data_IF_553640397873
#
_entry.id   IF_553640397873
#
_cell.length_a   1.000
_cell.length_b   1.000
_cell.length_c   1.000
_cell.angle_alpha   90.00
_cell.angle_beta   90.00
_cell.angle_gamma   90.00
#
_symmetry.space_group_name_H-M   'P 1'
#
loop_
_entity.id
_entity.type
_entity.pdbx_description
1 polymer ?
#
# COMPACT_ATOMS: atom_id res chain seq x y z
N UNK A 1 -31.04 -50.61 -0.57
CA UNK A 1 -30.08 -51.16 -1.68
C UNK A 1 -29.57 -50.39 -3.01
N UNK A 2 -29.42 -49.24 -2.61
CA UNK A 2 -29.02 -48.80 -3.83
C UNK A 2 -27.21 -47.63 -3.42
N UNK A 3 -27.06 -47.95 -2.71
CA UNK A 3 -25.60 -46.85 -2.09
C UNK A 3 -24.27 -47.81 -2.54
N UNK A 4 -24.29 -48.92 -3.18
CA UNK A 4 -23.09 -49.72 -3.16
C UNK A 4 -22.55 -50.06 -4.35
N UNK A 5 -23.29 -49.55 -5.24
CA UNK A 5 -22.55 -49.25 -6.94
C UNK A 5 -21.31 -47.89 -6.99
N UNK A 6 -21.47 -47.46 -6.16
CA UNK A 6 -20.94 -45.24 -5.92
C UNK A 6 -19.27 -45.81 -5.99
N UNK A 7 -19.30 -46.54 -4.83
CA UNK A 7 -18.10 -46.86 -4.00
C UNK A 7 -16.80 -47.70 -4.73
N UNK A 8 -17.17 -48.81 -5.21
CA UNK A 8 -16.18 -49.31 -6.73
C UNK A 8 -15.84 -49.00 -7.53
N UNK A 9 -16.06 -47.54 -7.95
CA UNK A 9 -15.02 -46.80 -9.11
C UNK A 9 -14.14 -45.70 -8.59
N UNK A 10 -13.87 -45.50 -7.22
CA UNK A 10 -12.86 -44.69 -6.88
C UNK A 10 -11.54 -45.20 -6.85
N UNK A 11 -11.36 -46.42 -6.30
CA UNK A 11 -10.15 -47.46 -5.95
C UNK A 11 -9.50 -47.74 -6.71
N UNK A 12 -9.90 -47.15 -8.07
CA UNK A 12 -8.64 -48.05 -9.43
C UNK A 12 -8.28 -46.71 -10.17
N UNK A 13 -8.33 -45.62 -9.71
CA UNK A 13 -7.44 -44.61 -10.61
C UNK A 13 -6.40 -43.84 -10.01
N UNK A 14 -5.22 -44.03 -8.93
CA UNK A 14 -4.54 -43.04 -8.42
C UNK A 14 -3.65 -43.63 -8.33
N UNK A 15 -3.14 -44.56 -9.31
CA UNK A 15 -1.74 -45.14 -8.96
C UNK A 15 -0.98 -45.02 -10.40
N UNK A 16 -1.73 -44.01 -11.09
CA UNK A 16 -0.77 -43.41 -12.90
C UNK A 16 -0.94 -42.32 -12.67
N UNK A 17 -1.43 -41.04 -11.53
CA UNK A 17 -1.93 -40.16 -12.05
C UNK A 17 -0.27 -39.24 -10.77
N UNK A 18 0.06 -40.02 -9.99
CA UNK A 18 0.47 -39.47 -9.05
C UNK A 18 2.14 -39.11 -9.74
N UNK A 19 2.61 -39.62 -10.50
CA UNK A 19 3.87 -40.23 -11.19
C UNK A 19 3.65 -38.33 -12.37
N UNK A 20 2.96 -38.34 -13.01
CA UNK A 20 2.54 -37.34 -13.74
C UNK A 20 2.10 -36.16 -13.03
N UNK A 21 1.87 -36.01 -11.86
CA UNK A 21 1.51 -34.86 -10.89
C UNK A 21 3.11 -33.92 -10.51
N UNK A 22 4.06 -34.98 -9.61
CA UNK A 22 4.79 -35.07 -9.35
C UNK A 22 6.10 -34.10 -10.37
N UNK A 23 5.99 -34.94 -11.79
CA UNK A 23 7.04 -34.16 -12.40
C UNK A 23 6.06 -32.79 -13.72
N UNK A 24 5.14 -32.75 -13.08
CA UNK A 24 4.73 -31.67 -13.80
C UNK A 24 4.80 -30.18 -12.63
N UNK A 25 4.99 -30.54 -11.70
CA UNK A 25 5.25 -30.08 -10.55
C UNK A 25 6.55 -28.91 -10.18
N UNK A 26 7.27 -29.96 -10.92
CA UNK A 26 8.91 -29.87 -11.22
C UNK A 26 9.48 -28.68 -11.94
N UNK A 27 8.39 -28.16 -12.93
CA UNK A 27 8.93 -27.34 -14.51
C UNK A 27 7.87 -26.17 -13.95
N UNK A 28 7.39 -26.03 -13.18
CA UNK A 28 6.73 -24.67 -12.39
C UNK A 28 7.61 -23.90 -11.54
N UNK A 29 8.47 -24.58 -10.83
CA UNK A 29 8.88 -23.82 -9.89
C UNK A 29 10.26 -22.83 -10.63
N UNK A 30 10.91 -23.05 -11.53
CA UNK A 30 11.31 -22.10 -12.12
C UNK A 30 11.87 -21.19 -12.83
N UNK A 31 10.70 -20.21 -12.80
CA UNK A 31 10.19 -19.00 -13.27
C UNK A 31 9.53 -18.17 -12.71
N UNK A 32 9.63 -17.97 -11.10
CA UNK A 32 9.19 -16.70 -10.52
C UNK A 32 10.52 -16.07 -10.03
N UNK A 33 11.34 -15.82 -10.97
CA UNK A 33 12.26 -14.60 -10.67
C UNK A 33 11.56 -13.21 -9.66
N UNK A 34 12.55 -13.00 -8.88
CA UNK A 34 11.47 -12.18 -7.94
C UNK A 34 11.32 -10.85 -8.61
N UNK A 35 9.95 -10.62 -9.18
CA UNK A 35 10.31 -9.06 -9.95
C UNK A 35 11.08 -8.27 -8.94
N UNK A 36 12.42 -7.78 -8.68
CA UNK A 36 12.96 -6.69 -8.24
C UNK A 36 12.07 -5.57 -8.61
N UNK A 37 11.00 -5.47 -8.20
CA UNK A 37 10.07 -4.06 -7.80
C UNK A 37 11.34 -3.08 -8.03
N UNK A 38 12.08 -2.11 -8.37
CA UNK A 38 12.84 -0.88 -8.41
C UNK A 38 11.87 0.13 -7.17
N UNK A 39 12.14 -0.45 -6.40
CA UNK A 39 11.50 0.46 -5.27
C UNK A 39 11.68 2.04 -5.50
N UNK A 40 10.79 2.49 -5.77
CA UNK A 40 11.00 4.46 -5.84
C UNK A 40 12.24 4.73 -4.87
N UNK A 41 12.76 5.78 -5.11
CA UNK A 41 13.45 6.47 -4.29
C UNK A 41 12.78 7.29 -3.08
N UNK A 42 13.05 7.15 -1.95
CA UNK A 42 12.79 7.54 -1.11
C UNK A 42 12.50 9.19 -1.20
N UNK A 43 11.53 10.06 -1.00
CA UNK A 43 11.23 11.04 -1.10
C UNK A 43 11.08 12.25 0.00
N UNK A 44 11.79 13.25 0.54
CA UNK A 44 11.79 13.82 1.54
C UNK A 44 10.28 15.02 1.49
N UNK A 45 9.35 14.77 2.75
CA UNK A 45 8.62 15.86 2.56
C UNK A 45 8.43 16.63 4.11
N UNK A 46 8.00 18.25 4.04
CA UNK A 46 7.56 18.91 5.10
C UNK A 46 6.32 19.29 5.09
N UNK A 47 5.56 18.87 6.15
CA UNK A 47 4.15 18.88 6.28
C UNK A 47 4.01 20.21 7.40
N UNK A 48 3.27 21.59 6.91
CA UNK A 48 2.68 22.15 8.14
C UNK A 48 1.34 22.54 8.38
N UNK A 49 0.80 22.67 9.15
CA UNK A 49 -0.70 22.43 9.31
C UNK A 49 -0.74 24.13 10.24
N UNK A 50 -1.82 25.12 10.14
CA UNK A 50 -2.09 25.64 10.71
C UNK A 50 -2.86 25.67 11.61
N UNK A 51 -3.68 25.25 11.57
CA UNK A 51 -5.03 24.71 12.53
C UNK A 51 -5.34 23.02 12.30
N UNK A 52 -5.74 22.41 13.56
CA UNK A 52 -6.69 21.36 13.57
C UNK A 52 -7.58 20.84 12.40
N UNK A 53 -6.88 19.79 11.83
CA UNK A 53 -7.57 19.60 10.82
C UNK A 53 -7.16 19.93 9.18
N UNK A 54 -6.28 20.84 9.27
CA UNK A 54 -5.11 21.84 7.94
C UNK A 54 -4.72 20.01 7.17
N UNK A 55 -4.87 20.70 5.55
CA UNK A 55 -4.39 19.68 4.92
C UNK A 55 -2.62 19.81 4.11
N UNK A 56 -2.59 19.00 4.01
CA UNK A 56 -0.92 19.04 3.62
C UNK A 56 -0.90 18.08 2.27
N UNK A 57 -0.96 18.16 0.81
CA UNK A 57 -0.46 17.08 -0.04
C UNK A 57 1.03 17.15 -0.15
N UNK A 58 1.66 15.73 -0.27
CA UNK A 58 3.03 15.53 -0.73
C UNK A 58 3.53 15.88 -2.17
N UNK A 59 4.59 15.84 -2.74
CA UNK A 59 4.70 16.37 -4.17
C UNK A 59 4.08 14.72 -4.82
N UNK A 60 3.67 15.17 -6.27
CA UNK A 60 3.06 13.67 -7.02
C UNK A 60 4.36 13.25 -7.82
N UNK A 61 4.12 11.86 -7.52
CA UNK A 61 5.21 11.02 -7.78
C UNK A 61 4.44 9.73 -8.93
N UNK A 62 5.02 8.95 -9.62
CA UNK A 62 4.46 8.28 -10.71
C UNK A 62 4.43 6.64 -9.65
N UNK A 63 3.20 6.21 -10.00
CA UNK A 63 3.03 4.85 -9.12
C UNK A 63 3.03 3.95 -10.26
N UNK A 64 4.29 3.12 -9.95
CA UNK A 64 4.16 2.07 -11.19
C UNK A 64 3.73 0.22 -11.20
N UNK A 65 3.33 0.00 -10.08
CA UNK A 65 3.28 -0.98 -9.28
C UNK A 65 1.90 -1.16 -8.33
N UNK A 66 1.04 -2.56 -8.14
CA UNK A 66 0.24 -2.71 -7.01
C UNK A 66 0.66 -2.39 -5.90
N UNK A 67 2.19 -2.15 -5.63
CA UNK A 67 2.26 -2.27 -3.97
C UNK A 67 1.76 -1.33 -3.50
N UNK A 68 2.11 -1.34 -1.79
CA UNK A 68 1.67 0.11 -1.22
C UNK A 68 2.56 1.15 -1.33
N UNK A 69 2.07 2.40 -1.12
CA UNK A 69 3.12 3.37 -0.66
C UNK A 69 3.61 3.45 0.85
N UNK A 70 4.69 3.65 0.79
CA UNK A 70 5.23 3.41 2.16
C UNK A 70 5.30 5.17 2.40
N UNK A 71 4.89 5.40 3.82
CA UNK A 71 5.44 6.64 4.66
C UNK A 71 5.81 6.85 5.99
N UNK A 72 6.69 7.45 6.33
CA UNK A 72 7.48 7.57 8.04
C UNK A 72 7.39 8.63 8.26
N UNK A 73 7.15 9.11 9.45
CA UNK A 73 7.22 10.34 9.98
C UNK A 73 8.47 10.59 11.13
N UNK A 74 9.69 11.24 10.92
CA UNK A 74 10.74 11.08 11.54
C UNK A 74 10.96 12.38 12.29
N UNK A 75 10.20 13.60 12.07
CA UNK A 75 10.27 14.56 13.17
C UNK A 75 9.31 15.18 13.18
N UNK A 76 8.93 15.98 14.01
CA UNK A 76 8.18 17.24 14.43
C UNK A 76 8.66 18.46 15.31
N UNK A 77 7.80 19.18 15.69
CA UNK A 77 8.13 20.63 16.05
C UNK A 77 7.36 21.10 17.28
N UNK A 78 6.05 19.97 17.41
CA UNK A 78 5.36 20.20 18.37
C UNK A 78 5.35 19.32 19.38
N UNK A 79 5.43 18.58 20.29
CA UNK A 79 5.13 17.29 21.34
C UNK A 79 3.24 17.37 21.69
N UNK A 80 3.32 15.65 21.18
CA UNK A 80 1.42 15.48 21.65
C UNK A 80 0.66 15.63 20.17
N UNK A 81 1.39 16.90 19.37
CA UNK A 81 0.79 16.96 17.82
C UNK A 81 0.96 15.46 16.99
N UNK A 82 0.28 15.32 16.25
CA UNK A 82 -0.05 13.67 15.05
C UNK A 82 -0.43 14.67 13.75
N UNK A 83 -1.12 13.58 13.14
CA UNK A 83 -1.48 13.50 11.58
C UNK A 83 -2.04 12.49 11.20
N UNK A 84 -3.25 12.66 10.01
CA UNK A 84 -3.52 11.18 9.70
C UNK A 84 -3.09 11.22 8.24
N UNK A 85 -3.25 10.32 7.75
CA UNK A 85 -2.35 9.99 5.95
C UNK A 85 -3.55 9.37 5.42
N UNK A 86 -3.36 9.73 3.93
CA UNK A 86 -4.70 8.64 3.03
C UNK A 86 -3.58 8.59 1.96
N UNK A 87 -3.73 8.13 0.84
CA UNK A 87 -3.20 7.73 -0.48
C UNK A 87 -4.31 8.41 -1.47
N UNK A 88 -4.03 9.26 -2.40
CA UNK A 88 -4.93 10.12 -3.73
C UNK A 88 -3.62 9.70 -4.35
N UNK A 89 -4.80 9.24 -6.07
CA UNK A 89 -4.29 9.19 -7.13
C UNK A 89 -4.89 10.68 -8.00
N UNK A 90 -4.05 10.96 -8.79
CA UNK A 90 -4.16 11.93 -9.55
C UNK A 90 -4.80 11.53 -11.01
N UNK A 91 -5.76 12.12 -11.54
CA UNK A 91 -6.50 11.70 -13.26
C UNK A 91 -5.58 12.57 -13.87
N UNK A 92 -6.16 12.35 -15.41
CA UNK A 92 -5.01 13.50 -16.69
C UNK A 92 -5.71 14.90 -16.37
N UNK A 93 -6.69 15.29 -15.50
CA UNK A 93 -6.72 16.64 -15.41
C UNK A 93 -5.92 17.39 -14.41
N UNK A 94 -5.11 16.49 -13.57
CA UNK A 94 -4.69 17.06 -12.12
C UNK A 94 -5.58 16.98 -10.95
N UNK A 95 -6.75 16.55 -11.04
CA UNK A 95 -7.65 16.09 -9.80
C UNK A 95 -7.29 14.97 -8.89
N UNK A 96 -7.44 15.40 -7.53
CA UNK A 96 -6.87 14.18 -6.72
C UNK A 96 -7.92 13.25 -6.40
N UNK A 97 -8.01 12.14 -6.27
CA UNK A 97 -9.05 10.89 -6.04
C UNK A 97 -8.81 10.17 -4.88
N UNK A 98 -9.38 10.38 -3.95
CA UNK A 98 -9.03 9.58 -3.04
C UNK A 98 -9.25 7.83 -3.22
N UNK A 99 -7.92 6.93 -3.28
CA UNK A 99 -8.37 5.58 -3.96
C UNK A 99 -7.67 5.08 -2.31
N UNK A 100 -7.65 5.47 -1.05
CA UNK A 100 -7.12 4.89 0.22
C UNK A 100 -8.58 3.87 0.82
N UNK A 101 -9.85 4.18 -0.23
CA UNK A 101 -11.24 3.16 -0.27
C UNK A 101 -11.37 3.36 1.56
N UNK A 102 -11.43 4.00 2.46
CA UNK A 102 -11.29 4.69 3.97
C UNK A 102 -10.22 4.41 5.02
N UNK A 103 -9.11 3.52 4.00
CA UNK A 103 -7.64 3.25 5.02
C UNK A 103 -7.14 4.65 5.83
N UNK A 104 -6.91 5.04 6.46
CA UNK A 104 -6.16 5.64 6.85
C UNK A 104 -5.42 5.75 8.42
N UNK A 105 -4.03 6.19 7.94
CA UNK A 105 -3.25 5.91 9.09
C UNK A 105 -2.56 7.01 9.65
N UNK A 106 -2.65 6.84 11.43
CA UNK A 106 -1.76 7.55 12.00
C UNK A 106 -0.39 7.76 12.11
N UNK A 107 -0.27 9.36 12.32
CA UNK A 107 1.49 8.99 12.27
C UNK A 107 1.97 10.13 13.07
N UNK A 108 2.82 9.62 14.72
CA UNK A 108 3.40 10.18 15.00
C UNK A 108 5.39 10.23 14.74
N UNK A 109 6.24 11.29 15.34
CA UNK A 109 7.34 11.02 14.96
C UNK A 109 7.66 9.66 15.50
N UNK A 110 8.91 9.01 14.29
CA UNK A 110 9.06 7.57 14.51
C UNK A 110 8.27 6.60 14.25
N UNK A 111 6.72 6.61 13.59
CA UNK A 111 6.08 5.68 12.99
C UNK A 111 6.54 5.74 11.24
N UNK A 112 6.21 4.52 11.00
CA UNK A 112 6.06 4.37 9.12
C UNK A 112 4.92 3.40 9.36
N UNK A 113 4.52 3.49 8.17
CA UNK A 113 3.07 2.69 7.48
C UNK A 113 3.73 2.61 5.91
N UNK A 114 2.97 1.01 5.64
CA UNK A 114 2.77 0.21 4.29
C UNK A 114 1.53 0.92 3.79
N UNK A 115 1.24 1.82 3.90
CA UNK A 115 -0.25 2.42 3.01
C UNK A 115 -0.83 1.71 1.82
N UNK A 116 -2.07 0.70 2.16
CA UNK A 116 -2.79 0.27 1.37
C UNK A 116 -3.92 1.68 0.50
N UNK A 117 -3.44 1.55 -1.25
CA UNK A 117 -4.19 1.75 -2.04
C UNK A 117 -4.14 0.74 -3.06
N UNK A 118 -5.20 1.68 -4.12
CA UNK A 118 -5.89 1.19 -5.20
C UNK A 118 -5.84 2.24 -6.67
N UNK A 119 -4.03 3.02 -6.89
CA UNK A 119 -3.70 3.64 -7.63
C UNK A 119 -3.69 2.95 -9.27
N UNK A 120 -2.70 1.79 -8.65
CA UNK A 120 -2.71 0.96 -9.76
C UNK A 120 -4.07 0.27 -10.35
N UNK A 121 -4.84 -0.20 -9.76
CA UNK A 121 -5.64 -0.98 -9.96
C UNK A 121 -6.83 -0.15 -10.39
N UNK A 122 -7.04 1.22 -10.26
CA UNK A 122 -7.58 1.93 -10.83
C UNK A 122 -7.13 2.74 -12.13
N UNK A 123 -6.30 2.00 -12.63
CA UNK A 123 -5.25 2.69 -13.96
C UNK A 123 -5.01 4.02 -13.74
N UNK A 124 -5.34 4.44 -12.06
CA UNK A 124 -4.40 5.77 -12.39
C UNK A 124 -2.32 5.24 -12.28
N UNK A 125 -1.49 6.79 -12.48
CA UNK A 125 -0.33 6.34 -12.76
C UNK A 125 0.38 7.17 -12.17
N UNK A 126 -0.05 8.18 -11.48
CA UNK A 126 0.31 9.29 -10.53
C UNK A 126 -0.04 9.41 -8.84
N UNK A 127 0.41 9.21 -8.04
CA UNK A 127 0.07 9.49 -6.36
C UNK A 127 0.20 10.79 -5.71
N UNK A 128 -0.16 11.00 -4.89
CA UNK A 128 0.47 11.89 -3.55
C UNK A 128 0.19 11.16 -2.01
N UNK A 129 0.22 11.34 -1.36
CA UNK A 129 -0.67 11.50 0.26
C UNK A 129 -1.31 12.79 0.87
N UNK A 130 -2.25 12.65 0.89
CA UNK A 130 -2.97 13.92 1.78
C UNK A 130 -2.18 13.38 3.60
N UNK A 131 -2.50 14.06 4.07
CA UNK A 131 -1.87 14.04 5.46
C UNK A 131 -3.38 15.68 6.07
N UNK A 132 -3.69 15.12 7.22
CA UNK A 132 -4.15 16.01 7.97
C UNK A 132 -3.65 16.53 9.19
N UNK A 133 -3.17 17.39 9.55
CA UNK A 133 -2.77 17.81 11.25
C UNK A 133 -3.63 18.14 12.05
N UNK A 134 -2.79 17.96 13.18
CA UNK A 134 -3.84 18.06 14.50
C UNK A 134 -2.36 18.72 15.75
N UNK A 135 -2.49 19.89 16.10
CA UNK A 135 -1.92 20.43 16.74
C UNK A 135 -2.76 20.72 18.15
N UNK A 136 -1.70 20.10 19.24
CA UNK A 136 -2.22 20.10 21.09
C UNK A 136 -1.87 22.02 21.34
N UNK A 137 -1.72 22.72 20.58
CA UNK A 137 -1.59 24.39 20.91
C UNK A 137 -2.32 24.95 19.70
N UNK A 138 -3.45 25.49 20.38
CA UNK A 138 -4.12 26.11 20.00
C UNK A 138 -3.68 26.99 19.14
N UNK A 139 -2.59 27.51 19.65
CA UNK A 139 -1.88 29.14 19.29
C UNK A 139 -1.33 29.09 17.84
N UNK A 140 -0.09 27.73 17.93
CA UNK A 140 0.63 27.48 16.92
C UNK A 140 -0.06 26.18 16.10
N UNK A 141 0.70 26.54 14.75
CA UNK A 141 0.54 25.11 13.76
C UNK A 141 1.53 24.30 14.03
N UNK A 142 1.59 23.27 13.60
CA UNK A 142 2.39 21.62 13.69
C UNK A 142 3.10 21.47 12.85
N UNK A 143 4.29 21.31 12.54
CA UNK A 143 5.27 20.78 11.44
C UNK A 143 5.31 19.44 11.71
N UNK A 144 5.60 18.43 10.08
CA UNK A 144 6.17 17.24 10.78
C UNK A 144 7.01 17.04 9.12
N UNK A 145 7.90 16.41 9.52
CA UNK A 145 8.94 15.60 8.61
C UNK A 145 9.38 14.40 8.81
N UNK A 146 9.37 13.88 7.19
CA UNK A 146 9.84 12.28 7.00
C UNK A 146 10.08 12.11 5.71
N UNK A 147 9.74 10.86 5.08
CA UNK A 147 10.24 9.75 3.93
C UNK A 147 9.11 9.44 3.72
N UNK A 148 8.71 9.40 1.99
CA UNK A 148 7.72 8.51 1.56
C UNK A 148 8.42 8.00 0.33
N UNK A 149 7.17 6.88 -0.11
CA UNK A 149 7.94 6.37 -1.68
C UNK A 149 6.56 5.70 -2.58
N UNK A 150 6.54 5.82 -3.35
CA UNK A 150 5.31 5.50 -3.67
C UNK A 150 5.14 3.94 -4.39
N UNK A 151 6.08 3.31 -4.08
CA UNK A 151 6.64 1.73 -4.64
C UNK A 151 8.11 1.52 -4.01
N UNK A 152 7.21 0.44 -2.86
CA UNK A 152 7.84 -0.54 -2.64
C UNK A 152 7.51 -1.69 -2.21
#
# INVERSE_FOLDING_TARGET
HLCDRRQRQMCIRDSNNTIIFAAMMLVIGVYTAPVISKAGDDVWYGASFDFDGDTYYTDRKSKNTSSSVWMSCTDKDIDGSYYYAKVYALNSAGTRIDVSHGYEYYFDVNDSHNMLNWVYEEHYNMTCVRCEGYSVDDYHGAWFGGYWNPDI
#
